data_IF_082611139079
#
_entry.id   IF_082611139079
#
_cell.length_a   1.000
_cell.length_b   1.000
_cell.length_c   1.000
_cell.angle_alpha   90.00
_cell.angle_beta   90.00
_cell.angle_gamma   90.00
#
_symmetry.space_group_name_H-M   'P 1'
#
loop_
_entity.id
_entity.type
_entity.pdbx_description
1 polymer ?
#
# COMPACT_ATOMS: atom_id res chain seq x y z
N UNK A 1 46.03 -88.00 -19.57
CA UNK A 1 46.57 -87.99 -21.00
C UNK A 1 46.03 -86.89 -21.48
N UNK A 2 46.47 -86.10 -21.91
CA UNK A 2 46.39 -84.75 -22.96
C UNK A 2 45.56 -84.13 -22.94
N UNK A 3 45.41 -82.56 -23.31
CA UNK A 3 46.04 -81.68 -23.81
C UNK A 3 45.59 -79.96 -23.89
N UNK A 4 46.67 -79.12 -23.32
CA UNK A 4 46.62 -78.13 -22.91
C UNK A 4 45.77 -77.63 -24.47
N UNK A 5 44.74 -76.66 -24.43
CA UNK A 5 44.94 -75.35 -25.29
C UNK A 5 44.24 -74.06 -24.90
N UNK A 6 45.37 -72.94 -24.71
CA UNK A 6 45.27 -71.91 -24.12
C UNK A 6 44.01 -70.89 -25.26
N UNK A 7 43.44 -70.40 -25.19
CA UNK A 7 42.45 -69.37 -25.54
C UNK A 7 42.64 -68.20 -25.13
N UNK A 8 44.14 -67.21 -25.84
CA UNK A 8 43.96 -65.72 -26.06
C UNK A 8 42.76 -65.16 -26.00
N UNK A 9 42.34 -64.35 -25.08
CA UNK A 9 40.80 -63.35 -24.91
C UNK A 9 41.76 -62.13 -25.34
N UNK A 10 41.88 -61.51 -26.62
CA UNK A 10 42.05 -60.07 -26.83
C UNK A 10 40.85 -59.16 -26.38
N UNK A 11 40.99 -58.45 -25.36
CA UNK A 11 40.37 -57.43 -24.62
C UNK A 11 40.40 -56.48 -25.63
N UNK A 12 39.36 -55.72 -26.42
CA UNK A 12 39.15 -54.79 -27.19
C UNK A 12 38.97 -53.55 -26.06
N UNK A 13 39.63 -52.54 -25.60
CA UNK A 13 39.32 -51.45 -24.69
C UNK A 13 38.91 -50.69 -25.71
N UNK A 14 37.09 -50.59 -25.79
CA UNK A 14 36.28 -49.42 -26.07
C UNK A 14 36.54 -48.13 -25.65
N UNK A 15 36.95 -47.33 -25.78
CA UNK A 15 37.25 -45.59 -25.58
C UNK A 15 35.54 -45.43 -25.55
N UNK A 16 34.74 -45.14 -25.16
CA UNK A 16 33.83 -44.14 -25.14
C UNK A 16 34.44 -42.83 -24.72
N UNK A 17 34.35 -42.24 -25.50
CA UNK A 17 34.40 -40.42 -24.96
C UNK A 17 33.35 -39.90 -24.99
N UNK A 18 32.61 -40.42 -23.54
CA UNK A 18 31.26 -39.06 -23.00
C UNK A 18 31.88 -38.07 -23.48
N UNK A 19 31.19 -37.32 -24.32
CA UNK A 19 31.19 -36.06 -24.66
C UNK A 19 30.36 -35.65 -23.18
N UNK A 20 30.56 -35.53 -22.39
CA UNK A 20 30.01 -34.95 -21.62
C UNK A 20 29.75 -32.86 -21.83
N UNK A 21 28.32 -32.87 -22.86
CA UNK A 21 27.99 -31.64 -22.48
C UNK A 21 28.23 -31.14 -21.93
N UNK A 22 29.01 -30.40 -21.34
CA UNK A 22 29.50 -29.19 -19.79
C UNK A 22 27.68 -28.39 -19.79
N UNK A 23 27.02 -28.67 -19.41
CA UNK A 23 25.85 -27.58 -18.76
C UNK A 23 26.75 -26.41 -18.20
N UNK A 24 26.38 -25.30 -19.35
CA UNK A 24 26.82 -24.27 -19.12
C UNK A 24 26.24 -23.50 -17.81
N UNK A 25 26.84 -23.94 -16.76
CA UNK A 25 25.95 -23.60 -15.69
C UNK A 25 26.01 -21.28 -16.15
N UNK A 26 24.59 -20.91 -15.87
CA UNK A 26 24.48 -19.61 -16.81
C UNK A 26 25.65 -18.77 -15.23
N UNK A 27 26.40 -17.76 -16.27
CA UNK A 27 27.58 -17.47 -15.26
C UNK A 27 26.70 -16.66 -13.99
N UNK A 28 27.53 -16.59 -12.91
CA UNK A 28 27.20 -15.69 -11.86
C UNK A 28 27.00 -13.96 -12.38
N UNK A 29 27.25 -13.55 -13.41
CA UNK A 29 27.55 -12.00 -13.81
C UNK A 29 26.39 -11.89 -13.74
N UNK A 30 25.20 -11.97 -14.35
CA UNK A 30 23.93 -11.80 -14.61
C UNK A 30 22.95 -11.80 -12.93
N UNK A 31 22.93 -12.78 -12.43
CA UNK A 31 22.35 -12.98 -11.24
C UNK A 31 22.40 -11.81 -10.45
N UNK A 32 21.69 -11.63 -9.36
CA UNK A 32 21.26 -10.53 -8.63
C UNK A 32 20.30 -9.76 -8.67
N UNK A 33 19.99 -8.42 -8.54
CA UNK A 33 18.82 -7.41 -8.76
C UNK A 33 19.74 -6.57 -9.32
N UNK A 34 19.01 -5.65 -10.15
CA UNK A 34 19.34 -4.62 -11.27
C UNK A 34 17.96 -3.34 -10.89
N UNK A 35 18.09 -2.37 -11.48
CA UNK A 35 17.89 -1.33 -11.24
C UNK A 35 17.62 -0.51 -12.00
N UNK A 36 17.07 0.36 -12.97
CA UNK A 36 17.31 1.54 -13.27
C UNK A 36 15.61 2.51 -13.49
N UNK A 37 15.73 3.41 -14.25
CA UNK A 37 14.69 4.62 -14.41
C UNK A 37 14.19 4.17 -16.06
N UNK A 38 13.10 3.84 -15.83
CA UNK A 38 12.20 3.52 -17.40
C UNK A 38 11.33 5.07 -17.05
N UNK A 39 11.84 6.00 -18.36
CA UNK A 39 11.01 7.35 -18.95
C UNK A 39 9.65 7.50 -20.09
N UNK A 40 8.85 7.50 -19.22
CA UNK A 40 7.61 7.22 -19.99
C UNK A 40 6.90 8.64 -20.11
N UNK A 41 7.09 9.26 -21.26
CA UNK A 41 7.19 10.82 -21.55
C UNK A 41 7.62 11.55 -20.53
N UNK A 42 6.97 12.12 -19.59
CA UNK A 42 7.39 13.03 -18.34
C UNK A 42 7.62 12.07 -17.32
N UNK A 43 7.33 11.18 -16.78
CA UNK A 43 7.21 10.23 -15.84
C UNK A 43 8.48 9.44 -16.07
N UNK A 44 8.87 8.71 -15.16
CA UNK A 44 10.01 8.04 -14.30
C UNK A 44 9.54 7.35 -13.01
N UNK A 45 9.41 5.49 -13.64
CA UNK A 45 9.38 4.66 -12.45
C UNK A 45 10.76 3.53 -12.97
N UNK A 46 10.80 3.27 -11.57
CA UNK A 46 11.65 2.29 -10.72
C UNK A 46 11.31 1.02 -11.34
N UNK A 47 12.16 0.68 -12.21
CA UNK A 47 12.00 -0.92 -12.24
C UNK A 47 13.00 -1.90 -11.77
N UNK A 48 13.01 -2.94 -10.97
CA UNK A 48 13.99 -3.74 -10.26
C UNK A 48 13.99 -4.70 -10.96
N UNK A 49 14.90 -5.23 -11.72
CA UNK A 49 14.77 -6.83 -12.17
C UNK A 49 15.84 -7.50 -10.88
N UNK A 50 14.94 -9.15 -10.68
CA UNK A 50 16.05 -10.03 -9.80
C UNK A 50 15.96 -11.07 -10.58
N UNK A 51 17.30 -11.93 -10.61
CA UNK A 51 17.43 -12.71 -10.62
C UNK A 51 18.05 -13.77 -9.99
N UNK A 52 17.08 -14.61 -9.69
CA UNK A 52 17.96 -15.90 -8.95
C UNK A 52 18.46 -17.11 -9.32
N UNK A 53 19.61 -17.56 -8.93
CA UNK A 53 19.66 -19.07 -8.81
C UNK A 53 18.48 -19.84 -8.03
N UNK A 54 17.64 -20.75 -8.40
CA UNK A 54 16.68 -21.19 -8.02
C UNK A 54 17.53 -22.74 -8.43
N UNK A 55 16.82 -24.32 -8.21
CA UNK A 55 17.18 -25.44 -8.05
C UNK A 55 17.08 -25.90 -9.66
N UNK A 56 18.20 -25.72 -10.03
CA UNK A 56 18.52 -26.29 -11.67
C UNK A 56 17.81 -24.78 -12.73
N UNK A 57 17.59 -23.93 -12.35
CA UNK A 57 16.82 -22.80 -12.82
C UNK A 57 17.29 -21.38 -12.31
N UNK A 58 17.08 -20.25 -13.33
CA UNK A 58 17.14 -18.76 -13.10
C UNK A 58 15.94 -18.30 -12.39
N UNK A 59 15.28 -18.05 -11.19
CA UNK A 59 13.90 -17.49 -11.07
C UNK A 59 14.29 -15.98 -11.85
N UNK A 60 13.27 -15.71 -11.95
CA UNK A 60 13.03 -14.08 -12.37
C UNK A 60 12.11 -13.46 -12.25
N UNK A 61 12.10 -12.17 -11.24
CA UNK A 61 11.04 -11.42 -10.89
C UNK A 61 11.42 -10.47 -11.27
N UNK A 62 9.95 -9.21 -11.45
CA UNK A 62 10.05 -7.78 -11.51
C UNK A 62 9.02 -6.88 -10.26
N UNK A 63 10.30 -6.17 -9.55
CA UNK A 63 9.65 -5.20 -9.18
C UNK A 63 9.30 -3.16 -9.68
N UNK A 64 8.13 -2.68 -9.37
CA UNK A 64 8.23 -1.44 -9.65
C UNK A 64 7.35 -0.98 -8.26
N UNK A 65 8.62 -0.21 -7.73
CA UNK A 65 8.60 0.75 -6.23
C UNK A 65 7.18 1.58 -6.40
N UNK A 66 7.28 2.26 -7.52
CA UNK A 66 7.11 3.30 -7.64
C UNK A 66 5.41 2.79 -7.93
N UNK A 67 4.80 1.99 -8.18
CA UNK A 67 3.30 1.30 -8.41
C UNK A 67 3.11 0.33 -7.39
N UNK A 68 3.96 0.33 -6.37
CA UNK A 68 3.56 -0.26 -5.10
C UNK A 68 3.82 -1.90 -5.47
N UNK A 69 4.02 -2.17 -7.40
CA UNK A 69 4.30 -3.77 -7.54
C UNK A 69 5.38 -4.50 -7.26
N UNK A 70 5.44 -5.63 -6.40
CA UNK A 70 6.30 -6.51 -5.79
C UNK A 70 6.20 -7.86 -6.26
N UNK A 71 7.54 -8.44 -6.96
CA UNK A 71 7.64 -9.95 -7.37
C UNK A 71 6.82 -10.64 -8.73
N UNK A 72 6.28 -9.25 -9.25
CA UNK A 72 5.79 -9.86 -10.46
C UNK A 72 6.41 -10.66 -11.37
N UNK A 73 5.69 -12.04 -11.83
CA UNK A 73 6.92 -13.58 -11.94
C UNK A 73 6.89 -13.00 -13.60
N UNK A 74 8.35 -12.52 -14.06
CA UNK A 74 9.09 -13.29 -15.07
C UNK A 74 9.79 -13.98 -15.91
N UNK A 75 9.70 -14.43 -16.96
CA UNK A 75 10.03 -15.61 -17.56
C UNK A 75 11.47 -15.33 -18.11
N UNK A 76 12.22 -16.14 -18.34
CA UNK A 76 13.77 -16.11 -18.93
C UNK A 76 13.19 -16.45 -20.71
N UNK A 77 13.24 -15.53 -21.10
CA UNK A 77 13.16 -16.15 -23.21
C UNK A 77 14.65 -16.40 -22.98
N UNK A 78 15.64 -16.02 -22.61
CA UNK A 78 17.07 -16.28 -23.05
C UNK A 78 18.24 -15.35 -21.92
N UNK A 79 19.20 -16.00 -21.92
CA UNK A 79 20.49 -16.08 -21.00
C UNK A 79 21.94 -16.34 -21.16
N UNK A 80 22.52 -15.76 -21.45
CA UNK A 80 23.51 -15.99 -21.42
C UNK A 80 25.18 -15.38 -20.68
N UNK A 81 26.48 -15.53 -20.61
CA UNK A 81 26.96 -15.18 -20.13
C UNK A 81 26.93 -13.49 -19.91
N UNK A 82 26.54 -12.56 -21.18
CA UNK A 82 26.59 -10.85 -20.81
C UNK A 82 25.35 -10.54 -21.79
N UNK A 83 24.27 -11.60 -21.57
CA UNK A 83 23.04 -11.46 -22.75
C UNK A 83 22.06 -11.91 -21.72
N UNK A 84 20.31 -11.27 -21.38
CA UNK A 84 19.46 -11.66 -21.38
C UNK A 84 18.00 -11.33 -22.15
N UNK A 85 17.32 -11.99 -21.76
CA UNK A 85 15.65 -11.30 -22.57
C UNK A 85 14.48 -11.98 -21.22
N UNK A 86 14.12 -10.91 -21.14
CA UNK A 86 12.92 -11.67 -20.22
C UNK A 86 11.39 -10.97 -20.74
N UNK A 87 10.87 -11.71 -20.15
CA UNK A 87 9.01 -11.42 -20.26
C UNK A 87 8.10 -11.75 -19.88
N UNK A 88 7.02 -10.51 -19.21
CA UNK A 88 6.21 -10.14 -18.26
C UNK A 88 5.28 -10.58 -18.62
N UNK A 89 4.64 -11.63 -19.01
CA UNK A 89 3.55 -12.11 -19.22
C UNK A 89 2.14 -11.37 -18.52
N UNK A 90 1.88 -10.76 -17.99
CA UNK A 90 0.76 -10.39 -16.97
C UNK A 90 0.48 -8.92 -17.29
N UNK A 91 1.90 -8.16 -17.81
CA UNK A 91 1.45 -7.18 -18.47
C UNK A 91 1.68 -6.46 -19.93
N UNK A 92 2.53 -7.63 -20.60
CA UNK A 92 2.57 -7.75 -21.99
C UNK A 92 3.84 -7.33 -21.96
N UNK A 93 5.08 -7.37 -21.27
CA UNK A 93 6.17 -6.57 -21.64
C UNK A 93 7.10 -7.76 -21.71
N UNK A 94 8.31 -6.98 -22.41
CA UNK A 94 9.71 -7.61 -22.71
C UNK A 94 10.84 -6.94 -22.49
N UNK A 95 12.13 -7.21 -21.99
CA UNK A 95 13.34 -6.34 -21.86
C UNK A 95 14.18 -7.26 -22.29
N UNK A 96 15.35 -6.55 -23.26
CA UNK A 96 16.69 -7.19 -23.51
C UNK A 96 17.52 -6.87 -23.65
N UNK A 97 18.41 -7.26 -22.84
CA UNK A 97 19.88 -6.59 -22.44
C UNK A 97 21.35 -6.88 -22.78
N UNK A 98 21.76 -6.39 -22.71
CA UNK A 98 23.24 -6.48 -22.65
C UNK A 98 24.56 -6.45 -21.98
N UNK A 99 24.94 -6.67 -20.75
CA UNK A 99 25.69 -6.11 -19.90
C UNK A 99 26.83 -5.58 -20.55
N UNK A 100 27.02 -4.15 -20.07
CA UNK A 100 28.30 -3.75 -20.75
C UNK A 100 28.66 -2.54 -19.52
N UNK A 101 30.21 -2.96 -19.60
CA UNK A 101 30.82 -2.00 -18.30
C UNK A 101 30.41 -1.91 -16.90
N UNK A 102 29.89 -3.09 -16.54
CA UNK A 102 28.77 -3.43 -15.51
C UNK A 102 27.29 -3.07 -15.11
N UNK A 103 26.67 -2.86 -16.40
CA UNK A 103 25.38 -2.16 -16.34
C UNK A 103 24.75 -2.64 -17.48
N UNK A 104 23.43 -3.56 -17.23
CA UNK A 104 22.30 -3.80 -18.49
C UNK A 104 21.95 -2.77 -18.97
N UNK A 105 22.78 -3.13 -20.32
CA UNK A 105 22.25 -1.56 -21.54
C UNK A 105 21.13 -2.90 -22.03
N UNK A 106 19.97 -2.19 -22.39
CA UNK A 106 19.03 -2.83 -22.97
C UNK A 106 17.40 -2.12 -23.39
N UNK A 107 16.60 -2.44 -23.70
CA UNK A 107 15.59 -2.22 -24.22
C UNK A 107 13.82 -2.89 -23.71
N UNK A 108 13.17 -1.74 -23.26
CA UNK A 108 12.22 -2.17 -22.56
C UNK A 108 10.73 -1.77 -23.96
N UNK A 109 10.08 -2.92 -23.89
CA UNK A 109 9.29 -3.16 -25.07
C UNK A 109 8.02 -3.20 -24.39
N UNK A 110 6.63 -2.81 -24.30
CA UNK A 110 5.22 -2.86 -23.80
C UNK A 110 4.43 -2.07 -24.91
N UNK A 111 3.30 -3.09 -25.30
CA UNK A 111 2.02 -2.26 -26.34
C UNK A 111 2.51 -1.74 -27.36
N UNK A 112 3.88 -2.11 -28.01
CA UNK A 112 4.24 -1.89 -29.24
C UNK A 112 5.31 -0.97 -29.22
N UNK A 113 5.23 0.10 -28.02
CA UNK A 113 6.37 1.13 -27.40
C UNK A 113 7.59 0.47 -27.31
N UNK A 114 8.60 1.03 -27.65
CA UNK A 114 10.04 0.37 -27.03
C UNK A 114 10.98 2.07 -26.80
N UNK A 115 11.95 1.69 -25.44
CA UNK A 115 12.18 2.47 -24.76
C UNK A 115 13.59 2.21 -24.59
N UNK A 116 14.73 2.43 -24.36
CA UNK A 116 15.87 2.43 -23.98
C UNK A 116 15.84 2.21 -22.67
N UNK A 117 16.47 1.09 -21.82
CA UNK A 117 16.65 0.87 -20.63
C UNK A 117 17.86 0.35 -19.89
N UNK A 118 18.75 0.95 -19.35
CA UNK A 118 19.97 0.99 -18.91
C UNK A 118 19.25 0.34 -17.51
N UNK A 119 19.96 -0.84 -16.57
CA UNK A 119 19.49 -0.78 -15.45
C UNK A 119 21.34 -1.32 -14.67
N UNK A 120 21.33 -0.84 -13.58
CA UNK A 120 22.39 -0.76 -12.99
C UNK A 120 22.64 -1.58 -11.75
N UNK A 121 23.24 -2.34 -11.26
CA UNK A 121 23.64 -3.46 -10.23
C UNK A 121 22.77 -2.85 -8.93
N UNK A 122 22.28 -3.56 -7.96
CA UNK A 122 21.41 -3.49 -6.88
C UNK A 122 19.86 -2.66 -6.68
N UNK A 123 19.56 -2.65 -5.61
CA UNK A 123 18.25 -1.92 -5.78
C UNK A 123 18.28 -1.06 -4.98
N UNK A 124 17.75 0.36 -5.44
CA UNK A 124 17.65 1.82 -4.96
C UNK A 124 17.17 1.58 -3.11
N UNK A 125 18.09 1.76 -2.87
CA UNK A 125 17.46 1.69 -0.96
C UNK A 125 16.75 3.49 -0.75
N UNK A 126 15.58 3.33 -0.73
CA UNK A 126 15.05 4.61 -0.19
C UNK A 126 14.74 4.21 1.11
N UNK A 127 15.71 5.29 2.00
CA UNK A 127 15.02 5.20 3.51
C UNK A 127 13.57 5.53 4.41
N UNK A 128 13.77 5.04 5.32
CA UNK A 128 12.24 4.81 6.12
C UNK A 128 12.49 5.88 7.36
N UNK A 129 12.94 7.08 7.83
CA UNK A 129 13.45 6.94 9.15
C UNK A 129 12.64 7.16 10.26
N UNK A 130 11.13 7.34 9.63
CA UNK A 130 10.17 7.51 10.65
C UNK A 130 9.87 6.30 11.16
N UNK A 131 9.83 4.97 10.48
CA UNK A 131 9.59 3.58 10.53
C UNK A 131 10.01 3.15 12.23
N UNK A 132 9.74 3.31 13.33
CA UNK A 132 9.63 3.09 14.32
C UNK A 132 10.44 1.48 14.62
N UNK A 133 11.32 1.47 15.12
CA UNK A 133 12.48 0.25 15.36
C UNK A 133 11.94 -0.14 17.05
N UNK A 134 12.60 -1.60 16.80
CA UNK A 134 11.87 -2.10 18.22
C UNK A 134 13.95 -2.03 19.74
N UNK A 135 13.65 -1.96 20.25
CA UNK A 135 12.73 -1.91 21.37
C UNK A 135 12.27 0.00 21.42
N UNK A 136 10.28 -0.80 20.87
CA UNK A 136 9.70 0.11 22.06
C UNK A 136 9.61 0.95 22.86
N UNK A 137 9.57 2.38 23.52
CA UNK A 137 9.17 2.71 24.40
C UNK A 137 7.94 2.07 25.20
N UNK A 138 6.94 1.65 24.69
CA UNK A 138 5.49 1.57 25.21
C UNK A 138 5.04 0.03 25.00
N UNK A 139 4.20 -0.02 25.47
CA UNK A 139 3.57 -1.54 25.41
C UNK A 139 2.76 -1.71 24.05
N UNK A 140 2.67 -2.87 23.04
CA UNK A 140 2.20 -3.33 21.81
C UNK A 140 1.62 -4.76 22.87
N UNK A 141 0.12 -4.84 22.57
CA UNK A 141 -0.96 -5.75 22.87
C UNK A 141 -1.38 -6.41 21.14
N UNK A 142 -0.89 -7.76 21.06
CA UNK A 142 -1.84 -8.34 19.86
C UNK A 142 -2.79 -8.56 20.42
N UNK A 143 -3.98 -8.19 19.57
CA UNK A 143 -5.47 -8.63 20.35
C UNK A 143 -6.30 -9.10 18.85
N UNK A 144 -7.52 -9.69 19.03
CA UNK A 144 -8.59 -10.27 17.97
C UNK A 144 -9.60 -9.71 18.79
N UNK A 145 -10.78 -9.47 17.59
CA UNK A 145 -12.29 -9.12 17.98
C UNK A 145 -12.69 -9.38 16.66
N UNK A 146 -13.93 -9.67 17.01
CA UNK A 146 -15.02 -10.30 15.85
C UNK A 146 -16.45 -9.52 15.94
N UNK A 147 -16.12 -9.39 13.87
CA UNK A 147 -17.84 -9.05 13.49
C UNK A 147 -18.57 -10.40 12.77
N UNK A 148 -19.23 -10.21 14.33
CA UNK A 148 -20.66 -11.02 14.16
C UNK A 148 -21.21 -11.41 12.56
N UNK A 149 -21.54 -10.17 12.26
CA UNK A 149 -22.46 -9.85 11.38
C UNK A 149 -22.02 -9.99 9.86
N UNK A 150 -20.23 -10.43 9.93
CA UNK A 150 -19.81 -11.08 8.47
C UNK A 150 -18.93 -12.14 8.66
N UNK A 151 -18.96 -12.55 10.09
CA UNK A 151 -18.20 -13.72 10.63
C UNK A 151 -16.26 -13.71 10.06
N UNK A 152 -16.08 -12.46 10.39
CA UNK A 152 -14.94 -12.25 10.38
C UNK A 152 -13.91 -12.02 11.99
N UNK A 153 -13.13 -12.87 12.06
CA UNK A 153 -12.10 -12.22 13.16
C UNK A 153 -10.83 -11.61 12.74
N UNK A 154 -10.57 -10.09 13.50
CA UNK A 154 -10.00 -9.44 12.45
C UNK A 154 -8.80 -9.32 13.91
N UNK A 155 -7.73 -9.76 13.14
CA UNK A 155 -6.29 -9.20 14.00
C UNK A 155 -5.62 -8.29 14.63
N UNK A 156 -5.27 -7.73 15.19
CA UNK A 156 -4.98 -6.29 15.16
C UNK A 156 -3.70 -5.82 16.56
N UNK A 157 -3.07 -5.06 16.51
CA UNK A 157 -1.96 -4.42 17.55
C UNK A 157 -3.11 -3.31 18.45
N UNK A 158 -3.38 -3.26 19.76
CA UNK A 158 -3.18 -2.47 20.44
C UNK A 158 -2.09 -1.61 20.89
N UNK A 159 -2.00 -0.35 20.81
CA UNK A 159 -0.75 0.20 20.78
C UNK A 159 -0.82 1.10 22.65
N UNK A 160 -0.14 1.09 23.72
CA UNK A 160 -0.73 1.56 25.03
C UNK A 160 0.28 2.77 24.96
N UNK A 161 -0.43 3.83 25.74
CA UNK A 161 1.13 5.03 25.67
C UNK A 161 2.20 4.87 26.77
N UNK A 162 2.88 5.81 26.60
CA UNK A 162 4.17 5.73 26.84
C UNK A 162 4.20 5.49 28.23
N UNK A 163 4.44 5.23 29.40
CA UNK A 163 4.53 5.07 30.72
C UNK A 163 2.56 5.11 31.25
N UNK A 164 1.95 4.37 30.73
CA UNK A 164 0.84 4.01 30.89
C UNK A 164 0.38 3.19 32.43
N UNK A 165 -0.66 3.98 33.19
CA UNK A 165 -1.17 3.51 34.11
C UNK A 165 -2.60 3.18 33.95
N UNK A 166 -2.66 1.95 34.54
CA UNK A 166 -3.84 1.71 34.56
C UNK A 166 -5.21 2.67 35.16
N UNK A 167 -4.56 3.23 36.32
CA UNK A 167 -5.22 4.21 37.07
C UNK A 167 -5.95 5.05 36.03
N UNK A 168 -4.84 5.72 34.63
CA UNK A 168 -5.51 6.37 34.03
C UNK A 168 -6.60 5.79 32.95
N UNK A 169 -7.35 7.00 32.29
CA UNK A 169 -8.06 6.73 31.04
C UNK A 169 -7.72 7.52 29.54
N UNK A 170 -6.01 7.14 29.05
CA UNK A 170 -6.43 7.56 27.92
C UNK A 170 -7.24 8.00 26.80
N UNK A 171 -7.19 8.45 25.74
CA UNK A 171 -7.86 8.63 24.97
C UNK A 171 -7.40 7.51 23.69
N UNK A 172 -8.33 6.62 23.41
CA UNK A 172 -8.24 5.46 22.10
C UNK A 172 -8.38 5.63 20.73
N UNK A 173 -8.01 5.33 19.60
CA UNK A 173 -8.07 5.78 18.27
C UNK A 173 -7.80 4.42 17.68
N UNK A 174 -9.00 3.82 17.30
CA UNK A 174 -9.25 3.02 16.10
C UNK A 174 -8.94 3.58 14.49
N UNK A 175 -7.51 3.14 14.18
CA UNK A 175 -6.95 3.19 13.08
C UNK A 175 -7.69 2.56 11.03
N UNK A 176 -8.33 2.92 10.67
CA UNK A 176 -9.09 2.47 9.35
C UNK A 176 -8.41 2.52 8.10
N UNK A 177 -7.92 1.73 7.52
CA UNK A 177 -7.15 1.75 6.16
C UNK A 177 -7.69 2.77 5.33
N UNK A 178 -7.45 2.74 3.91
CA UNK A 178 -7.96 3.25 2.70
C UNK A 178 -8.38 2.02 1.91
N UNK A 179 -8.69 2.52 0.67
CA UNK A 179 -9.35 1.73 -0.27
C UNK A 179 -8.00 0.27 -0.40
N UNK A 180 -8.74 -0.98 -0.72
CA UNK A 180 -8.21 -2.22 -1.24
C UNK A 180 -8.11 -2.66 0.49
N UNK A 181 -7.13 -4.20 0.06
CA UNK A 181 -7.43 -5.07 1.77
C UNK A 181 -6.06 -4.55 1.62
N UNK A 182 -5.67 -4.07 3.37
CA UNK A 182 -4.44 -3.67 3.46
C UNK A 182 -4.31 -4.52 5.11
N UNK A 183 -2.94 -4.57 5.55
CA UNK A 183 -2.22 -5.03 6.70
C UNK A 183 -2.93 -3.68 7.77
N UNK A 184 -2.51 -4.20 8.94
CA UNK A 184 -2.63 -3.22 10.25
C UNK A 184 -1.88 -1.75 9.91
N UNK A 185 -0.63 -1.73 9.85
CA UNK A 185 0.42 -0.40 9.65
C UNK A 185 0.30 0.10 7.72
N UNK A 186 -0.99 0.10 7.02
CA UNK A 186 -1.21 0.47 5.57
C UNK A 186 0.00 0.52 5.35
N UNK A 187 0.78 -0.58 5.19
CA UNK A 187 1.70 -0.75 3.94
C UNK A 187 1.50 0.02 2.80
N UNK A 188 1.89 0.90 2.31
CA UNK A 188 1.53 1.10 0.83
C UNK A 188 3.54 1.73 0.36
N UNK A 189 4.03 1.78 -0.96
CA UNK A 189 5.11 2.08 -1.45
C UNK A 189 6.50 2.07 -0.16
N UNK A 190 6.14 0.95 0.54
CA UNK A 190 7.32 1.08 1.47
C UNK A 190 7.33 1.47 2.63
N UNK A 191 6.47 2.68 2.92
CA UNK A 191 6.07 3.28 3.64
C UNK A 191 5.25 2.62 4.76
N UNK A 192 5.02 2.74 6.13
CA UNK A 192 4.25 2.45 7.16
C UNK A 192 3.35 3.38 8.41
N UNK A 193 2.26 4.13 7.46
CA UNK A 193 1.92 5.51 7.95
C UNK A 193 1.20 4.71 9.28
N UNK A 194 0.41 4.23 9.29
CA UNK A 194 -0.17 3.98 11.06
C UNK A 194 0.73 3.66 11.88
N UNK A 195 1.35 2.48 11.58
CA UNK A 195 2.66 2.56 12.41
C UNK A 195 3.29 4.08 13.30
N UNK A 196 3.57 4.19 12.14
CA UNK A 196 4.33 5.77 12.39
C UNK A 196 3.07 6.43 13.18
N UNK A 197 2.03 6.44 12.77
CA UNK A 197 1.00 7.69 13.87
C UNK A 197 0.96 7.23 15.13
N UNK A 198 0.66 5.67 15.01
CA UNK A 198 0.32 4.58 16.58
C UNK A 198 1.79 5.13 17.39
N UNK A 199 3.33 4.97 16.81
CA UNK A 199 4.51 5.35 17.41
C UNK A 199 4.00 7.11 17.95
N UNK A 200 3.50 7.86 17.11
CA UNK A 200 3.85 9.02 17.68
C UNK A 200 2.35 9.72 19.14
N UNK A 201 1.53 8.99 18.40
CA UNK A 201 0.13 8.99 19.44
C UNK A 201 0.89 8.34 21.07
N UNK A 202 1.25 7.12 20.49
CA UNK A 202 1.53 6.76 22.25
C UNK A 202 2.86 7.40 23.01
N UNK A 203 3.78 8.33 22.19
CA UNK A 203 4.39 8.77 22.94
C UNK A 203 3.89 10.25 23.38
N UNK A 204 2.71 10.92 22.90
CA UNK A 204 1.49 11.72 23.04
C UNK A 204 0.39 11.44 23.86
N UNK A 205 0.68 10.03 25.06
CA UNK A 205 -0.25 9.84 25.60
C UNK A 205 -1.63 9.09 25.19
N UNK A 206 -2.12 8.57 23.67
CA UNK A 206 -2.91 8.05 23.37
C UNK A 206 -2.85 6.85 22.78
N UNK A 207 -3.64 5.89 23.04
CA UNK A 207 -3.45 4.83 23.13
C UNK A 207 -3.88 4.45 21.19
N UNK A 208 -4.02 3.67 20.47
CA UNK A 208 -4.30 3.16 19.25
C UNK A 208 -4.14 1.88 18.87
N UNK A 209 -5.56 1.32 18.24
CA UNK A 209 -5.68 -0.14 17.57
C UNK A 209 -5.58 0.26 16.45
N UNK A 210 -4.50 -0.35 15.55
CA UNK A 210 -4.45 -0.80 14.18
C UNK A 210 -5.05 -2.44 14.00
N UNK A 211 -5.87 -2.26 12.92
CA UNK A 211 -5.73 -4.02 12.74
C UNK A 211 -5.85 -4.37 10.82
N UNK A 212 -5.86 -5.72 10.90
CA UNK A 212 -5.50 -6.24 8.91
C UNK A 212 -6.89 -6.48 8.86
N UNK A 213 -7.19 -5.92 8.05
CA UNK A 213 -8.40 -5.85 7.13
C UNK A 213 -8.71 -7.38 7.39
N UNK A 214 -10.19 -7.68 6.58
CA UNK A 214 -10.89 -8.77 6.52
C UNK A 214 -10.15 -9.85 5.55
N UNK A 215 -9.50 -11.01 5.67
CA UNK A 215 -8.88 -11.92 4.85
C UNK A 215 -7.34 -11.40 4.37
N UNK A 216 -6.74 -10.60 5.59
CA UNK A 216 -5.45 -9.77 4.85
C UNK A 216 -4.74 -10.12 6.42
N UNK A 217 -3.57 -10.22 6.74
CA UNK A 217 -2.10 -10.44 7.48
C UNK A 217 -2.72 -11.54 8.40
N UNK A 218 -3.29 -11.02 10.06
CA UNK A 218 -3.54 -12.43 10.50
C UNK A 218 -5.33 -12.62 10.89
N UNK A 219 -6.04 -11.53 10.00
CA UNK A 219 -7.14 -11.50 9.67
C UNK A 219 -7.73 -13.15 9.39
N UNK A 220 -8.77 -13.69 9.63
CA UNK A 220 -9.84 -14.58 9.06
C UNK A 220 -10.96 -14.34 9.04
N UNK A 221 -11.89 -14.68 8.10
CA UNK A 221 -12.88 -15.29 7.35
C UNK A 221 -13.88 -14.00 6.87
N UNK A 222 -14.97 -13.22 6.73
CA UNK A 222 -15.45 -12.42 5.80
C UNK A 222 -15.00 -12.90 4.53
N UNK A 223 -16.43 -12.63 3.75
CA UNK A 223 -16.18 -12.35 2.40
C UNK A 223 -15.20 -11.32 1.71
N UNK A 224 -15.32 -11.65 0.57
CA UNK A 224 -13.57 -10.26 0.25
C UNK A 224 -13.83 -9.73 -1.33
N UNK A 225 -14.48 -10.91 -1.90
CA UNK A 225 -15.09 -10.94 -3.63
C UNK A 225 -15.89 -9.75 -3.60
N UNK A 226 -16.72 -9.83 -3.07
CA UNK A 226 -18.04 -8.92 -3.23
C UNK A 226 -18.02 -7.99 -2.03
N UNK A 227 -17.32 -7.62 -0.85
CA UNK A 227 -16.86 -6.75 -0.07
C UNK A 227 -17.38 -5.35 -0.34
N UNK A 228 -17.70 -4.69 0.50
CA UNK A 228 -17.49 -2.76 -0.12
C UNK A 228 -17.51 -2.11 1.04
N UNK A 229 -17.30 -0.96 0.49
CA UNK A 229 -17.26 0.03 1.96
C UNK A 229 -17.96 -0.23 3.44
N UNK A 230 -19.25 -1.02 3.04
CA UNK A 230 -20.18 -1.09 3.98
C UNK A 230 -19.93 -2.01 4.81
N UNK A 231 -19.17 -3.15 4.58
CA UNK A 231 -18.42 -4.22 5.07
C UNK A 231 -17.20 -3.69 5.88
N UNK A 232 -16.79 -2.62 5.24
CA UNK A 232 -15.39 -2.50 6.01
C UNK A 232 -15.99 -1.81 7.05
N UNK A 233 -17.05 -1.03 7.12
CA UNK A 233 -17.46 -0.41 8.38
C UNK A 233 -18.10 -1.34 9.31
N UNK A 234 -18.56 -2.14 9.05
CA UNK A 234 -18.88 -2.92 9.34
C UNK A 234 -17.92 -3.93 10.86
N UNK A 235 -16.80 -4.03 10.21
CA UNK A 235 -15.09 -4.40 11.10
C UNK A 235 -14.73 -3.51 12.13
N UNK A 236 -14.91 -2.22 11.54
CA UNK A 236 -14.56 -0.97 11.81
C UNK A 236 -15.54 -1.17 13.09
N UNK A 237 -16.80 -1.10 12.93
CA UNK A 237 -18.01 -0.85 14.33
C UNK A 237 -17.18 -2.27 15.21
N UNK A 238 -17.06 -3.31 15.00
CA UNK A 238 -16.43 -4.67 15.51
C UNK A 238 -15.41 -3.95 16.77
N UNK A 239 -14.27 -3.41 16.26
CA UNK A 239 -13.51 -2.78 16.36
C UNK A 239 -13.68 -1.65 17.47
N UNK A 240 -14.50 -0.78 17.09
CA UNK A 240 -14.71 0.55 18.24
C UNK A 240 -15.32 -0.27 19.27
N UNK A 241 -16.25 -1.08 19.06
CA UNK A 241 -17.37 -2.41 20.18
C UNK A 241 -16.02 -3.08 21.23
N UNK A 242 -15.04 -3.44 20.38
CA UNK A 242 -14.38 -4.01 21.38
C UNK A 242 -13.14 -3.18 22.40
N UNK A 243 -12.63 -1.74 21.34
CA UNK A 243 -12.24 -1.17 22.72
C UNK A 243 -13.20 -0.52 24.15
N UNK A 244 -14.55 -0.42 23.21
CA UNK A 244 -15.31 0.33 24.71
C UNK A 244 -15.64 -0.94 25.66
N UNK A 245 -15.38 -2.31 25.06
CA UNK A 245 -15.40 -3.42 26.09
C UNK A 245 -14.37 -3.73 27.20
N UNK A 246 -13.40 -3.12 26.95
CA UNK A 246 -11.65 -3.05 27.72
C UNK A 246 -11.74 -1.84 29.28
N UNK A 247 -12.86 -1.26 28.92
CA UNK A 247 -13.33 -0.21 29.73
C UNK A 247 -12.18 0.11 30.29
N UNK A 248 -10.80 0.58 29.60
CA UNK A 248 -9.90 0.97 30.20
C UNK A 248 -9.46 2.33 29.26
N UNK A 249 -10.33 2.73 28.46
CA UNK A 249 -10.43 4.43 28.01
C UNK A 249 -11.39 5.01 28.21
N UNK A 250 -11.06 6.32 28.20
CA UNK A 250 -11.98 7.59 27.96
C UNK A 250 -12.30 7.88 27.14
N UNK A 251 -12.43 8.50 25.93
CA UNK A 251 -12.67 8.58 24.78
C UNK A 251 -12.28 7.42 23.62
N UNK A 252 -13.30 7.23 23.14
CA UNK A 252 -12.76 5.86 22.10
C UNK A 252 -13.32 6.72 20.49
N UNK A 253 -12.46 7.15 20.08
CA UNK A 253 -12.41 8.11 18.63
C UNK A 253 -12.29 6.96 16.94
N UNK A 254 -12.29 7.53 16.05
CA UNK A 254 -11.73 6.67 15.32
C UNK A 254 -10.33 7.68 14.20
N UNK A 255 -9.91 7.23 13.35
CA UNK A 255 -8.88 8.36 12.52
C UNK A 255 -8.85 7.13 11.16
N UNK A 256 -9.35 7.64 10.45
CA UNK A 256 -9.84 7.03 9.04
C UNK A 256 -9.23 7.93 7.60
N UNK A 257 -8.28 6.62 6.80
CA UNK A 257 -7.11 7.64 6.39
C UNK A 257 -8.36 7.18 4.32
N UNK A 258 -8.46 8.21 3.79
CA UNK A 258 -9.21 7.75 2.16
C UNK A 258 -10.26 7.44 2.50
N UNK A 259 -10.57 6.27 1.92
CA UNK A 259 -12.22 5.14 2.07
C UNK A 259 -12.08 5.22 3.72
N UNK A 260 -11.12 4.84 4.23
CA UNK A 260 -11.54 4.82 5.94
C UNK A 260 -12.05 6.20 6.51
N UNK A 261 -11.79 7.71 6.14
CA UNK A 261 -12.47 9.06 6.15
C UNK A 261 -14.05 8.57 6.39
N UNK A 262 -14.13 7.69 4.65
CA UNK A 262 -15.64 7.62 4.95
C UNK A 262 -16.34 7.01 5.49
N UNK A 263 -15.92 5.65 5.73
CA UNK A 263 -15.94 5.04 7.19
C UNK A 263 -16.28 5.30 8.75
N UNK A 264 -15.53 6.05 8.87
CA UNK A 264 -15.07 7.31 10.00
C UNK A 264 -16.57 8.53 10.01
N UNK A 265 -17.21 8.41 8.96
CA UNK A 265 -18.37 9.50 9.18
C UNK A 265 -19.66 8.68 9.15
N UNK A 266 -19.87 7.23 8.21
CA UNK A 266 -20.67 6.68 8.78
C UNK A 266 -20.86 6.09 9.88
N UNK A 267 -19.53 6.20 10.93
CA UNK A 267 -19.56 5.56 12.24
C UNK A 267 -20.05 6.86 13.23
N UNK A 268 -19.84 8.30 12.88
CA UNK A 268 -19.19 9.15 13.66
C UNK A 268 -21.41 9.56 13.44
N UNK A 269 -22.19 9.08 12.06
CA UNK A 269 -23.36 9.46 11.92
C UNK A 269 -24.30 8.54 12.76
N UNK A 270 -23.76 7.39 13.32
CA UNK A 270 -24.66 6.53 13.98
C UNK A 270 -24.01 6.42 15.47
N UNK A 271 -23.52 7.50 15.86
CA UNK A 271 -22.85 7.78 17.68
C UNK A 271 -21.56 6.58 18.03
N UNK A 272 -21.11 5.81 17.10
CA UNK A 272 -20.63 5.01 17.82
C UNK A 272 -18.65 5.50 17.93
N UNK A 273 -18.27 6.55 17.52
CA UNK A 273 -17.13 7.41 17.59
C UNK A 273 -17.27 8.73 18.43
N UNK A 274 -16.61 8.81 19.61
CA UNK A 274 -16.37 10.11 20.74
C UNK A 274 -16.06 11.14 19.58
N UNK A 275 -14.79 10.59 18.55
CA UNK A 275 -14.33 11.69 18.10
C UNK A 275 -13.54 10.87 16.40
N UNK A 276 -13.94 12.00 15.60
CA UNK A 276 -12.87 11.63 14.41
C UNK A 276 -12.15 12.22 13.98
N UNK A 277 -11.11 11.70 13.12
CA UNK A 277 -10.16 12.35 12.38
C UNK A 277 -9.91 11.83 10.98
N UNK A 278 -10.47 12.40 10.12
CA UNK A 278 -10.49 11.89 8.31
C UNK A 278 -9.39 12.61 7.50
N UNK A 279 -8.67 11.81 7.53
CA UNK A 279 -6.83 12.15 6.92
C UNK A 279 -7.25 11.60 5.16
N UNK A 280 -7.48 12.75 4.46
CA UNK A 280 -7.76 12.85 3.07
C UNK A 280 -9.38 11.58 2.49
N UNK A 281 -9.82 12.15 3.74
CA UNK A 281 -11.58 11.41 3.50
C UNK A 281 -12.33 12.22 2.18
N UNK A 282 -13.27 11.39 1.69
CA UNK A 282 -14.16 11.78 1.00
C UNK A 282 -15.24 12.45 1.18
N UNK A 283 -14.57 14.21 1.09
CA UNK A 283 -16.58 14.98 1.17
C UNK A 283 -17.94 15.44 0.38
N UNK A 284 -17.20 14.54 -1.02
CA UNK A 284 -18.38 14.33 -2.42
C UNK A 284 -18.21 13.11 -2.63
N UNK A 285 -20.02 13.26 -3.57
CA UNK A 285 -19.75 11.75 -3.96
C UNK A 285 -19.01 10.98 -4.66
N UNK A 286 -18.84 9.48 -4.48
CA UNK A 286 -17.53 9.19 -4.99
C UNK A 286 -17.36 9.14 -6.25
N UNK A 287 -18.60 9.07 -7.51
CA UNK A 287 -18.80 9.34 -8.82
C UNK A 287 -17.91 10.72 -9.47
N UNK A 288 -18.76 11.63 -8.64
CA UNK A 288 -17.58 13.14 -8.74
C UNK A 288 -16.10 12.52 -8.59
N UNK A 289 -16.06 12.22 -6.94
CA UNK A 289 -14.94 11.83 -6.93
C UNK A 289 -13.28 11.70 -7.22
N UNK A 290 -13.96 10.23 -7.94
CA UNK A 290 -12.97 9.43 -9.13
C UNK A 290 -12.86 10.09 -10.42
N UNK A 291 -13.91 10.71 -10.48
CA UNK A 291 -13.53 11.25 -12.09
C UNK A 291 -12.50 12.77 -12.09
N UNK A 292 -13.07 13.42 -11.00
CA UNK A 292 -11.93 14.55 -10.52
C UNK A 292 -10.35 13.98 -10.19
N UNK A 293 -10.43 13.28 -9.73
CA UNK A 293 -9.04 12.45 -9.67
C UNK A 293 -8.48 11.50 -10.49
N UNK A 294 -9.36 11.12 -11.74
CA UNK A 294 -9.05 10.80 -13.15
C UNK A 294 -8.24 11.82 -14.24
N UNK A 295 -8.77 13.22 -13.96
CA UNK A 295 -8.62 14.28 -14.76
C UNK A 295 -7.36 14.95 -14.44
N UNK A 296 -7.71 14.95 -12.77
CA UNK A 296 -6.53 15.70 -12.24
C UNK A 296 -4.85 14.62 -12.64
N UNK A 297 -5.20 13.33 -12.12
CA UNK A 297 -4.05 12.68 -12.52
C UNK A 297 -3.54 12.85 -14.19
N UNK A 298 -4.44 12.52 -14.68
CA UNK A 298 -4.08 13.08 -16.18
C UNK A 298 -3.34 14.29 -16.86
N UNK A 299 -4.15 15.33 -16.28
CA UNK A 299 -3.51 16.33 -15.94
C UNK A 299 -1.87 16.55 -15.72
N UNK A 300 -1.74 16.33 -14.66
CA UNK A 300 -0.59 16.00 -13.75
C UNK A 300 0.27 15.06 -14.37
N UNK A 301 -0.23 14.48 -15.27
CA UNK A 301 0.89 13.37 -16.39
C UNK A 301 1.22 14.01 -17.70
N UNK A 302 0.81 15.42 -17.97
CA UNK A 302 0.60 16.11 -19.17
C UNK A 302 -0.21 15.16 -20.67
N UNK A 303 -1.23 14.76 -20.07
CA UNK A 303 -2.68 14.16 -20.34
C UNK A 303 -4.07 15.38 -20.38
N UNK A 304 -4.99 14.65 -21.81
CA UNK A 304 -6.24 16.17 -21.29
C UNK A 304 -6.55 15.59 -20.70
N UNK A 305 -7.62 16.02 -19.61
CA UNK A 305 -8.85 15.30 -18.98
C UNK A 305 -9.89 15.34 -19.56
N UNK A 306 -10.20 14.09 -20.01
CA UNK A 306 -11.40 13.77 -20.54
C UNK A 306 -12.26 12.59 -20.03
N UNK A 307 -12.23 12.59 -18.85
CA UNK A 307 -13.55 11.54 -17.92
C UNK A 307 -13.90 12.62 -17.82
N UNK A 308 -15.53 11.62 -18.40
CA UNK A 308 -16.90 12.01 -17.41
C UNK A 308 -17.27 10.41 -16.88
N UNK A 309 -18.45 10.76 -15.57
CA UNK A 309 -19.16 10.14 -14.81
C UNK A 309 -19.70 9.04 -15.49
N UNK A 310 -19.97 9.33 -16.93
CA UNK A 310 -20.34 8.03 -17.98
C UNK A 310 -19.84 7.77 -18.57
N UNK A 311 -18.48 8.06 -18.56
CA UNK A 311 -17.51 7.23 -19.18
C UNK A 311 -16.23 6.35 -17.55
N UNK A 312 -16.56 6.82 -16.88
CA UNK A 312 -16.00 6.21 -16.03
C UNK A 312 -16.73 5.32 -15.13
N UNK A 313 -18.46 4.81 -15.30
CA UNK A 313 -19.51 4.11 -15.04
C UNK A 313 -19.30 3.11 -16.09
N UNK A 314 -18.92 3.46 -16.71
CA UNK A 314 -18.94 2.14 -18.62
C UNK A 314 -17.64 1.64 -18.55
N UNK A 315 -16.35 1.80 -17.78
CA UNK A 315 -15.26 1.22 -17.64
C UNK A 315 -15.84 -0.42 -17.19
N UNK A 316 -15.08 -1.64 -17.75
CA UNK A 316 -15.46 -2.53 -17.40
C UNK A 316 -15.19 -3.13 -16.54
N UNK A 317 -13.35 -3.11 -15.75
CA UNK A 317 -13.29 -2.86 -14.20
C UNK A 317 -14.19 -2.35 -13.29
N UNK A 318 -14.76 -1.23 -13.62
CA UNK A 318 -15.66 -0.56 -12.88
C UNK A 318 -17.15 -1.75 -12.48
N UNK A 319 -17.41 -2.02 -13.87
CA UNK A 319 -19.15 -3.14 -13.90
C UNK A 319 -18.48 -3.95 -13.11
N UNK A 320 -17.15 -5.40 -13.14
CA UNK A 320 -17.02 -5.91 -12.85
C UNK A 320 -16.55 -5.92 -11.15
N UNK A 321 -16.45 -4.25 -10.60
CA UNK A 321 -15.84 -4.34 -9.13
C UNK A 321 -17.57 -4.46 -8.24
N UNK A 322 -17.92 -4.77 -7.64
CA UNK A 322 -19.03 -4.80 -6.83
C UNK A 322 -18.48 -3.49 -5.80
N UNK A 323 -17.59 -3.00 -5.59
CA UNK A 323 -16.63 -2.27 -4.07
C UNK A 323 -16.67 -0.90 -5.10
N UNK A 324 -16.23 -0.93 -6.09
CA UNK A 324 -16.36 0.45 -6.80
C UNK A 324 -18.38 0.79 -7.34
N UNK A 325 -18.80 0.06 -7.76
CA UNK A 325 -19.88 -0.04 -8.36
C UNK A 325 -20.71 0.69 -6.74
N UNK A 326 -20.85 0.31 -5.63
CA UNK A 326 -21.08 0.70 -4.22
C UNK A 326 -20.57 2.13 -4.10
N UNK A 327 -19.00 2.18 -4.23
CA UNK A 327 -17.99 3.48 -3.82
C UNK A 327 -18.91 4.58 -4.86
N UNK A 328 -18.92 4.46 -5.78
CA UNK A 328 -19.23 5.69 -6.72
C UNK A 328 -20.48 5.99 -6.64
N UNK A 329 -21.79 5.29 -6.57
CA UNK A 329 -23.05 5.78 -5.32
C UNK A 329 -23.25 6.28 -4.27
N UNK A 330 -22.19 6.20 -3.16
CA UNK A 330 -22.08 6.41 -2.21
C UNK A 330 -22.20 7.88 -2.19
N UNK A 331 -22.70 8.74 -1.37
CA UNK A 331 -22.83 10.48 -1.31
C UNK A 331 -22.21 10.44 0.47
N UNK A 332 -21.06 11.21 1.12
CA UNK A 332 -20.98 11.04 2.23
C UNK A 332 -22.00 12.31 3.02
N UNK A 333 -22.67 12.99 2.10
CA UNK A 333 -23.20 14.10 2.55
C UNK A 333 -24.05 14.03 3.87
N UNK A 334 -24.91 12.79 3.95
CA UNK A 334 -26.04 12.45 4.96
C UNK A 334 -25.12 12.43 6.09
N UNK A 335 -24.10 11.35 5.80
CA UNK A 335 -23.29 11.24 7.20
C UNK A 335 -22.34 12.02 8.03
N UNK A 336 -21.95 12.81 7.54
CA UNK A 336 -21.18 14.23 7.29
C UNK A 336 -22.33 15.45 8.15
N UNK A 337 -23.97 15.45 7.98
CA UNK A 337 -24.42 16.50 8.61
C UNK A 337 -24.89 15.58 9.97
N UNK A 338 -25.50 14.42 9.67
CA UNK A 338 -25.81 13.32 10.96
C UNK A 338 -24.66 13.59 12.05
N UNK A 339 -22.91 13.75 11.95
CA UNK A 339 -21.87 13.28 12.99
C UNK A 339 -22.30 14.20 13.67
N UNK A 340 -22.63 13.75 15.11
CA UNK A 340 -22.53 14.98 16.18
C UNK A 340 -21.33 14.97 17.30
N UNK A 341 -20.30 13.94 16.98
CA UNK A 341 -19.19 14.68 17.56
C UNK A 341 -18.25 14.91 16.85
N UNK A 342 -16.46 15.50 17.80
CA UNK A 342 -15.96 16.57 17.13
C UNK A 342 -15.46 15.91 15.97
N UNK A 343 -15.29 16.44 15.12
CA UNK A 343 -14.58 16.50 13.66
C UNK A 343 -12.86 17.16 13.62
N UNK A 344 -11.64 16.08 13.46
CA UNK A 344 -10.99 16.93 12.24
C UNK A 344 -10.56 16.23 11.18
N UNK A 345 -11.03 17.34 10.11
CA UNK A 345 -10.91 16.75 9.00
C UNK A 345 -9.64 17.64 8.11
N UNK A 346 -8.85 16.93 7.73
CA UNK A 346 -7.54 17.54 7.39
C UNK A 346 -7.33 16.79 5.84
N UNK A 347 -6.46 17.42 4.91
CA UNK A 347 -6.32 17.02 3.53
C UNK A 347 -4.73 17.98 2.91
N UNK A 348 -3.92 17.75 2.54
CA UNK A 348 -2.80 17.95 1.80
C UNK A 348 -2.87 18.77 0.09
N UNK A 349 -2.61 20.50 0.02
CA UNK A 349 -3.28 20.97 -1.18
C UNK A 349 -2.80 19.82 -2.75
N UNK A 350 -1.80 19.18 -2.31
CA UNK A 350 -1.39 18.39 -3.63
C UNK A 350 -1.95 17.25 -3.83
N UNK A 351 -2.79 16.82 -3.15
CA UNK A 351 -3.59 15.54 -2.84
C UNK A 351 -4.22 15.29 -4.03
N UNK A 352 -3.64 14.48 -5.46
CA UNK A 352 -4.50 14.24 -6.56
C UNK A 352 -5.57 13.09 -6.25
N UNK A 353 -5.88 12.22 -5.68
CA UNK A 353 -6.31 11.34 -5.25
C UNK A 353 -8.40 12.23 -4.87
N UNK A 354 -7.87 12.86 -3.39
CA UNK A 354 -9.02 12.98 -2.73
C UNK A 354 -8.58 15.05 -2.80
N UNK A 355 -8.91 15.53 -3.99
CA UNK A 355 -8.90 16.79 -3.88
C UNK A 355 -9.14 17.98 -3.45
N UNK A 356 -8.39 18.53 -2.17
CA UNK A 356 -8.67 19.41 -0.70
C UNK A 356 -9.81 20.11 -0.94
N UNK A 357 -9.37 21.23 -2.19
CA UNK A 357 -10.44 21.89 -2.25
C UNK A 357 -11.84 21.56 -2.20
N UNK A 358 -12.58 20.50 -3.02
CA UNK A 358 -13.32 19.91 -3.01
C UNK A 358 -13.93 19.26 -1.94
N UNK A 359 -12.95 18.53 -1.03
CA UNK A 359 -13.66 17.84 -0.37
C UNK A 359 -13.84 18.51 0.64
N UNK A 360 -12.39 19.33 1.30
CA UNK A 360 -12.69 19.62 2.73
C UNK A 360 -13.77 21.18 2.47
N UNK A 361 -14.16 21.69 1.88
CA UNK A 361 -15.30 22.60 1.19
C UNK A 361 -16.49 21.89 1.79
N UNK A 362 -16.65 20.97 0.93
CA UNK A 362 -18.14 19.97 1.66
C UNK A 362 -18.02 19.94 2.70
N UNK A 363 -17.09 18.80 3.37
CA UNK A 363 -17.12 18.65 4.78
C UNK A 363 -17.23 20.04 5.52
N UNK A 364 -16.64 21.16 5.72
CA UNK A 364 -17.05 21.98 6.27
C UNK A 364 -18.29 22.76 6.03
N UNK A 365 -18.44 22.71 5.13
CA UNK A 365 -20.37 23.17 4.83
C UNK A 365 -21.43 22.60 5.76
N UNK A 366 -21.57 20.79 5.58
CA UNK A 366 -21.96 20.13 6.19
C UNK A 366 -21.89 19.66 7.33
N UNK A 367 -20.44 19.72 7.97
CA UNK A 367 -20.54 19.51 9.52
C UNK A 367 -21.45 20.00 10.22
N UNK A 368 -21.96 19.53 11.48
CA UNK A 368 -22.70 20.66 12.43
C UNK A 368 -22.14 21.84 12.91
N UNK A 369 -21.94 23.15 13.26
CA UNK A 369 -21.69 23.73 14.14
C UNK A 369 -20.83 23.47 15.32
N UNK A 370 -19.62 23.51 15.69
CA UNK A 370 -19.18 23.05 16.81
C UNK A 370 -17.92 24.39 17.04
N UNK A 371 -17.36 24.17 18.17
CA UNK A 371 -16.17 24.65 18.34
C UNK A 371 -14.96 23.94 18.15
N UNK A 372 -15.32 22.47 18.58
CA UNK A 372 -14.47 21.71 18.64
C UNK A 372 -13.40 20.77 17.08
N UNK A 373 -15.07 21.32 16.29
CA UNK A 373 -14.37 20.82 15.09
C UNK A 373 -13.20 21.66 14.50
N UNK A 374 -12.45 20.72 13.46
CA UNK A 374 -11.38 21.96 12.87
C UNK A 374 -11.41 21.27 11.55
N UNK A 375 -10.94 21.87 10.50
CA UNK A 375 -10.95 21.53 8.77
C UNK A 375 -9.73 22.44 8.37
N UNK A 376 -8.75 21.35 8.19
CA UNK A 376 -7.25 21.95 7.72
C UNK A 376 -6.84 21.75 6.76
N UNK A 377 -6.21 22.37 5.70
CA UNK A 377 -5.52 21.94 4.74
C UNK A 377 -3.68 22.20 4.72
N UNK A 378 -3.34 21.25 4.84
CA UNK A 378 -1.64 21.66 4.25
C UNK A 378 -1.10 21.85 3.41
N UNK A 379 -0.25 22.78 2.94
CA UNK A 379 0.60 23.08 1.81
C UNK A 379 1.03 21.96 1.70
N UNK A 380 1.52 21.71 0.34
CA UNK A 380 2.93 20.97 -0.47
C UNK A 380 2.60 19.32 -0.24
N UNK A 381 1.56 18.74 0.54
CA UNK A 381 1.50 17.15 1.12
C UNK A 381 0.37 16.86 -0.26
N UNK A 382 1.26 15.45 -0.14
CA UNK A 382 0.28 14.43 -1.34
C UNK A 382 -0.57 13.44 -0.41
N UNK A 383 -1.68 12.92 -0.83
CA UNK A 383 -2.46 11.84 -0.57
C UNK A 383 -2.02 11.44 0.91
N UNK A 384 -0.74 11.06 0.93
CA UNK A 384 -0.11 10.03 2.30
C UNK A 384 0.58 11.28 2.91
N UNK A 385 0.04 12.89 3.12
CA UNK A 385 0.97 13.43 3.69
C UNK A 385 2.23 13.57 4.16
N UNK A 386 2.69 13.69 2.69
CA UNK A 386 4.36 13.87 2.63
C UNK A 386 4.62 15.04 2.48
N UNK A 387 5.45 15.55 2.02
CA UNK A 387 5.84 16.71 1.53
C UNK A 387 6.42 16.10 -0.25
N UNK A 388 5.65 16.48 -1.06
CA UNK A 388 5.93 16.45 -2.21
C UNK A 388 6.01 17.31 -3.38
N UNK A 389 6.45 16.97 -4.32
CA UNK A 389 6.41 17.79 -5.54
C UNK A 389 5.58 17.84 -6.43
N UNK A 390 4.62 16.69 -7.02
CA UNK A 390 3.68 16.75 -7.98
C UNK A 390 2.74 16.21 -7.40
N UNK A 391 2.66 15.50 -6.32
CA UNK A 391 1.51 14.89 -5.43
C UNK A 391 0.94 13.92 -6.41
N UNK A 392 1.61 13.04 -7.07
CA UNK A 392 1.46 12.03 -8.03
C UNK A 392 1.94 10.98 -7.57
N UNK A 393 0.82 9.57 -7.08
CA UNK A 393 1.22 8.35 -6.64
C UNK A 393 2.76 8.12 -7.04
N UNK A 394 2.93 7.82 -8.23
CA UNK A 394 4.52 7.61 -8.65
C UNK A 394 5.63 8.11 -8.20
N UNK A 395 5.56 9.12 -7.35
CA UNK A 395 6.56 9.40 -5.98
C UNK A 395 6.64 9.44 -4.76
N UNK A 396 5.37 8.69 -4.46
CA UNK A 396 5.22 8.49 -3.07
C UNK A 396 6.46 6.90 -2.66
N UNK A 397 6.92 6.21 -3.09
CA UNK A 397 7.97 5.29 -3.02
C UNK A 397 8.81 5.90 -3.00
N UNK A 398 9.41 7.02 -3.28
CA UNK A 398 10.76 7.54 -3.79
C UNK A 398 10.99 8.85 -2.07
N UNK A 399 9.89 9.05 -2.00
CA UNK A 399 10.02 10.24 -0.57
C UNK A 399 10.09 9.17 0.41
N UNK A 400 11.24 9.96 0.82
CA UNK A 400 11.63 9.23 2.23
C UNK A 400 10.73 9.63 3.61
N UNK A 401 10.00 10.60 3.98
CA UNK A 401 8.88 11.23 4.38
C UNK A 401 7.66 10.10 4.45
N UNK A 402 7.53 9.36 5.76
CA UNK A 402 6.19 8.72 5.73
C UNK A 402 5.15 9.64 5.95
N UNK A 403 5.27 10.62 6.81
CA UNK A 403 4.00 11.61 7.46
C UNK A 403 4.77 12.73 7.94
N UNK A 404 4.27 13.72 7.42
CA UNK A 404 4.60 15.33 7.60
C UNK A 404 4.69 15.30 9.23
N UNK A 405 5.26 15.52 10.20
CA UNK A 405 5.65 15.72 11.44
C UNK A 405 4.76 16.92 12.08
N UNK A 406 4.05 17.49 11.47
CA UNK A 406 3.27 19.10 11.21
C UNK A 406 1.40 18.03 11.52
N UNK A 407 1.62 17.40 10.97
CA UNK A 407 -0.01 16.60 10.97
C UNK A 407 0.00 15.51 12.14
N UNK A 408 1.03 14.58 12.45
CA UNK A 408 1.25 14.50 13.84
C UNK A 408 0.87 15.24 15.07
N UNK A 409 1.28 15.96 14.93
CA UNK A 409 1.39 17.33 16.27
C UNK A 409 0.14 17.67 15.87
N UNK A 410 -0.52 17.95 15.02
CA UNK A 410 -1.93 18.63 15.21
C UNK A 410 -2.89 17.67 15.53
N UNK A 411 -2.82 16.47 15.17
CA UNK A 411 -3.61 15.18 15.38
C UNK A 411 -3.98 15.07 17.12
N UNK A 412 -2.67 14.79 17.67
CA UNK A 412 -2.42 14.48 18.74
C UNK A 412 -2.38 15.55 19.81
N UNK A 413 -2.38 17.14 19.48
CA UNK A 413 -2.56 17.88 20.58
C UNK A 413 -4.15 18.19 20.07
N UNK A 414 -5.11 17.85 18.59
CA UNK A 414 -6.85 18.06 18.94
C UNK A 414 -6.60 16.94 19.42
N UNK A 415 -6.44 15.83 19.62
CA UNK A 415 -7.48 14.87 20.41
C UNK A 415 -6.95 14.97 21.82
N UNK A 416 -5.91 15.46 22.19
CA UNK A 416 -5.35 15.67 23.59
C UNK A 416 -6.61 17.53 24.34
N UNK A 417 -6.53 17.93 23.29
CA UNK A 417 -7.64 19.28 23.89
C UNK A 417 -9.24 18.60 23.99
N UNK A 418 -9.49 17.86 23.10
CA UNK A 418 -11.33 17.39 23.57
C UNK A 418 -10.91 16.51 24.96
N UNK A 419 -10.20 15.93 25.94
CA UNK A 419 -9.93 15.89 26.88
C UNK A 419 -10.94 17.28 28.07
N UNK A 420 -10.59 18.23 27.73
CA UNK A 420 -11.06 19.42 28.36
C UNK A 420 -12.41 19.93 28.26
#
# INVERSE_FOLDING_TARGET
MKINRKYFVTLLLVLVVLTGQAQVNPTTALLGSWSGKLKVGIMSLTLVLHLEQADGYVAVTLDSPDQGAKGIAAYKEFLSDDSLAVKVESIGMTYRARLKDGQLDGTFAQNGTTIPLVLTRGVPEVKRPQTPQEPFPYENEEVTFYNEADSATLAGTLTWPMGYDKKTKPAVVLLVTGSGQQNRDEELFGHKPFLVIADFLARQGIATLRYDDRATGKSVGGEVKNATTADFMRDAAAGLAYLRSRKAFGNVGILGHSEGGSIAFMLGAQKKADFIVSLAGPGVKGDSLLVAQSNLIMMLSGALPTMSVEKYREQEAVKQSPWIQWFIDYDPSADIRQTCCPVFALNGDHDCQVIASQNLTAIRRLLLPSKKNLVKEYPALNHLFQHCTSGLPTEYGQIEETISPEVLQDIAQWINNLKQ
#
